data_IF_210028653164
#
_entry.id   IF_210028653164
#
_cell.length_a   1.000
_cell.length_b   1.000
_cell.length_c   1.000
_cell.angle_alpha   90.00
_cell.angle_beta   90.00
_cell.angle_gamma   90.00
#
_symmetry.space_group_name_H-M   'P 1'
#
loop_
_entity.id
_entity.type
_entity.pdbx_description
1 polymer ?
#
# COMPACT_ATOMS: atom_id res chain seq x y z
N UNK A 1 -1.86 8.82 -3.06
CA UNK A 1 -1.81 7.17 -3.48
C UNK A 1 0.01 7.48 -3.48
N UNK A 2 0.20 8.46 -4.09
CA UNK A 2 1.95 8.15 -4.32
C UNK A 2 3.16 8.09 -3.72
N UNK A 3 2.72 8.19 -2.35
CA UNK A 3 3.93 7.82 -1.15
C UNK A 3 3.63 5.77 -1.57
N UNK A 4 2.32 5.64 -1.70
CA UNK A 4 2.27 4.09 -1.38
C UNK A 4 2.79 3.15 -2.73
N UNK A 5 2.42 4.15 -3.97
CA UNK A 5 2.88 3.23 -5.08
C UNK A 5 4.61 3.33 -5.58
N UNK A 6 4.51 4.94 -5.25
CA UNK A 6 6.17 4.94 -5.17
C UNK A 6 6.31 5.44 -7.02
N UNK A 7 7.51 6.05 -7.22
CA UNK A 7 7.88 6.47 -8.83
C UNK A 7 7.88 5.21 -9.55
N UNK A 8 6.96 4.95 -10.94
CA UNK A 8 7.12 3.72 -11.34
C UNK A 8 6.55 2.39 -10.84
N UNK A 9 6.09 2.59 -9.72
CA UNK A 9 5.44 1.13 -8.75
C UNK A 9 6.72 0.89 -8.07
N UNK A 10 7.56 1.44 -7.89
CA UNK A 10 8.53 0.59 -7.51
C UNK A 10 8.46 0.22 -5.55
N UNK A 11 7.61 1.37 -5.26
CA UNK A 11 7.22 1.30 -3.83
C UNK A 11 6.39 -0.27 -3.62
N UNK A 12 5.18 0.19 -4.19
CA UNK A 12 4.27 -1.09 -3.86
C UNK A 12 5.17 -2.64 -4.22
N UNK A 13 5.43 -2.38 -5.09
CA UNK A 13 6.41 -3.66 -5.94
C UNK A 13 7.17 -4.16 -4.80
N UNK A 14 8.20 -3.18 -3.87
CA UNK A 14 8.67 -3.65 -2.77
C UNK A 14 8.03 -4.18 -1.95
N UNK A 15 6.80 -3.63 -1.53
CA UNK A 15 5.93 -4.45 -0.40
C UNK A 15 5.19 -5.22 -1.01
N UNK A 16 4.84 -6.16 -2.26
CA UNK A 16 4.68 -7.19 -2.68
C UNK A 16 5.74 -8.44 -2.47
N UNK A 17 6.96 -8.16 -3.23
CA UNK A 17 8.12 -8.81 -3.03
C UNK A 17 8.48 -9.41 -1.31
N UNK A 18 8.97 -8.06 -0.59
CA UNK A 18 8.98 -8.58 0.72
C UNK A 18 8.08 -9.25 1.47
N UNK A 19 6.08 -8.84 1.66
CA UNK A 19 5.40 -9.57 2.26
C UNK A 19 5.00 -11.11 1.34
N UNK A 20 5.22 -11.18 0.32
CA UNK A 20 5.00 -12.14 -0.51
C UNK A 20 3.62 -12.24 -0.79
N UNK A 21 2.85 -11.40 -0.26
CA UNK A 21 1.38 -11.13 -0.68
C UNK A 21 1.30 -10.60 -2.26
N UNK A 22 -0.24 -11.33 -2.74
CA UNK A 22 -0.53 -10.26 -3.65
C UNK A 22 -1.66 -9.12 -3.46
N UNK A 23 -0.88 -8.05 -4.01
CA UNK A 23 -1.54 -6.75 -3.56
C UNK A 23 -2.28 -6.16 -4.63
N UNK A 24 -3.39 -5.97 -4.76
CA UNK A 24 -4.05 -5.14 -5.89
C UNK A 24 -4.72 -3.61 -5.49
N UNK A 25 -4.40 -2.57 -6.33
CA UNK A 25 -4.82 -1.29 -5.73
C UNK A 25 -6.16 -0.94 -6.76
N UNK A 26 -6.97 -0.75 -6.35
CA UNK A 26 -8.36 -0.39 -7.42
C UNK A 26 -8.22 0.98 -7.58
N UNK A 27 -9.24 1.69 -8.84
CA UNK A 27 -9.35 2.82 -8.88
C UNK A 27 -10.42 3.27 -7.69
N UNK A 28 -10.16 4.85 -7.40
CA UNK A 28 -10.96 5.25 -6.88
C UNK A 28 -12.64 4.89 -7.21
N UNK A 29 -13.69 4.94 -6.33
CA UNK A 29 -15.05 4.62 -6.52
C UNK A 29 -15.45 5.74 -6.14
N UNK A 30 -16.38 6.59 -6.53
CA UNK A 30 -17.49 7.56 -6.36
C UNK A 30 -16.83 8.53 -6.28
N UNK A 31 -16.16 9.17 -6.97
CA UNK A 31 -15.38 10.75 -6.25
C UNK A 31 -14.67 10.47 -5.46
N UNK A 32 -14.73 9.54 -4.69
CA UNK A 32 -13.60 9.59 -3.16
C UNK A 32 -12.43 9.79 -3.91
N UNK A 33 -11.30 9.92 -2.71
CA UNK A 33 -9.73 10.18 -2.90
C UNK A 33 -9.10 8.51 -2.30
N UNK A 34 -10.15 8.46 -1.49
CA UNK A 34 -9.84 7.12 -1.45
C UNK A 34 -9.51 5.34 -1.94
N UNK A 35 -8.71 4.98 -2.02
CA UNK A 35 -8.76 3.40 -2.90
C UNK A 35 -8.50 2.33 -2.13
N UNK A 36 -9.65 1.47 -2.57
CA UNK A 36 -9.63 -0.02 -2.15
C UNK A 36 -7.93 -0.85 -2.63
N UNK A 37 -7.99 -1.22 -1.37
CA UNK A 37 -6.77 -2.27 -1.37
C UNK A 37 -6.92 -3.71 -0.98
N UNK A 38 -7.05 -4.21 -2.48
CA UNK A 38 -6.99 -5.75 -1.81
C UNK A 38 -5.28 -6.87 -1.75
N UNK A 39 -5.46 -7.06 -0.33
CA UNK A 39 -4.34 -8.13 -0.05
C UNK A 39 -4.67 -9.73 -0.18
N UNK A 40 -4.05 -10.32 -0.79
CA UNK A 40 -4.36 -12.11 -0.73
C UNK A 40 -3.17 -12.52 -0.53
N UNK A 41 -2.73 -13.61 0.38
CA UNK A 41 -1.72 -14.43 0.65
C UNK A 41 -2.18 -14.86 2.32
N UNK A 42 -0.67 -15.39 2.72
CA UNK A 42 -0.97 -16.12 3.90
C UNK A 42 -1.12 -15.56 5.53
N UNK A 43 -1.91 -15.46 6.27
CA UNK A 43 -1.88 -14.29 7.64
C UNK A 43 -0.76 -13.56 7.83
N UNK A 44 0.72 -14.58 8.41
CA UNK A 44 1.88 -13.71 7.95
C UNK A 44 2.13 -13.05 7.28
N UNK A 45 2.15 -13.16 5.66
CA UNK A 45 2.24 -12.02 4.76
C UNK A 45 1.23 -11.18 4.65
N UNK A 46 -0.13 -11.25 5.01
CA UNK A 46 -0.94 -10.46 4.87
C UNK A 46 -0.50 -9.29 6.02
N UNK A 47 0.03 -9.72 7.06
CA UNK A 47 0.31 -8.73 8.49
C UNK A 47 1.49 -8.03 8.39
N UNK A 48 2.07 -8.25 7.43
CA UNK A 48 3.55 -8.01 7.04
C UNK A 48 3.50 -6.86 5.94
N UNK A 49 2.46 -7.07 5.15
CA UNK A 49 1.76 -6.37 3.40
C UNK A 49 1.20 -5.12 4.58
N UNK A 50 0.62 -5.06 5.30
CA UNK A 50 -0.05 -4.35 6.01
C UNK A 50 0.54 -3.18 7.18
N UNK A 51 1.50 -3.98 7.91
CA UNK A 51 1.93 -3.58 8.54
C UNK A 51 3.11 -1.85 7.63
N UNK A 52 3.87 -2.48 6.33
CA UNK A 52 4.76 -2.25 5.56
C UNK A 52 3.31 -0.41 4.74
N UNK A 53 2.48 -0.54 4.46
CA UNK A 53 1.46 -0.14 3.96
C UNK A 53 1.23 1.12 5.36
N UNK A 54 0.73 0.57 5.96
CA UNK A 54 0.48 1.63 7.02
C UNK A 54 1.89 2.77 7.14
N UNK A 55 2.99 1.83 7.59
CA UNK A 55 3.96 2.89 7.95
C UNK A 55 4.40 3.44 6.68
N UNK A 56 3.79 3.88 5.57
CA UNK A 56 4.04 4.51 4.23
C UNK A 56 2.95 5.57 4.43
N UNK A 57 2.00 5.24 4.91
CA UNK A 57 1.14 6.08 5.14
C UNK A 57 1.28 6.90 6.41
N UNK A 58 1.32 6.79 7.16
CA UNK A 58 2.09 7.23 8.78
C UNK A 58 3.19 8.44 8.38
N UNK A 59 4.05 8.12 7.56
CA UNK A 59 5.07 8.74 6.94
C UNK A 59 4.48 10.31 6.02
N UNK A 60 3.76 10.18 5.95
CA UNK A 60 2.58 11.00 4.79
C UNK A 60 2.09 12.78 5.83
N UNK A 61 1.76 12.08 6.79
CA UNK A 61 1.23 13.11 7.96
C UNK A 61 2.32 13.66 8.65
N UNK A 62 3.50 13.16 9.07
CA UNK A 62 4.62 13.97 9.62
C UNK A 62 5.46 14.59 8.26
N UNK A 63 5.02 14.64 7.24
CA UNK A 63 5.52 15.86 6.61
C UNK A 63 5.23 17.31 5.88
N UNK A 64 3.70 17.56 6.49
CA UNK A 64 2.60 18.88 6.53
C UNK A 64 3.57 19.83 7.49
N UNK A 65 4.51 20.78 7.39
CA UNK A 65 4.74 21.42 8.27
C UNK A 65 5.28 22.84 6.89
#
# INVERSE_FOLDING_TARGET
VGAIIGKGGAKINEIRQLSGSVIKINEPQDNSNERLVTITGTQECNQMALFMLYSRLGQVQAGQK
#
